data_IF_767563102312
#
_entry.id   IF_767563102312
#
_cell.length_a   1.000
_cell.length_b   1.000
_cell.length_c   1.000
_cell.angle_alpha   90.00
_cell.angle_beta   90.00
_cell.angle_gamma   90.00
#
_symmetry.space_group_name_H-M   'P 1'
#
loop_
_entity.id
_entity.type
_entity.pdbx_description
1 polymer ?
#
# COMPACT_ATOMS: atom_id res chain seq x y z
N UNK A 1 20.53 34.61 -13.87
CA UNK A 1 20.90 33.62 -12.76
C UNK A 1 20.27 33.27 -11.52
N UNK A 2 19.48 34.62 -10.91
CA UNK A 2 18.80 34.40 -9.95
C UNK A 2 17.01 34.01 -10.52
N UNK A 3 17.09 34.21 -11.97
CA UNK A 3 15.19 33.64 -12.81
C UNK A 3 16.06 32.11 -12.89
N UNK A 4 17.49 31.45 -13.43
CA UNK A 4 17.23 30.41 -13.36
C UNK A 4 17.44 29.91 -12.26
N UNK A 5 17.30 30.08 -11.04
CA UNK A 5 17.08 29.57 -9.67
C UNK A 5 15.98 29.83 -9.33
N UNK A 6 15.31 30.86 -9.30
CA UNK A 6 13.68 31.18 -8.95
C UNK A 6 12.97 29.84 -10.26
N UNK A 7 13.22 29.80 -11.34
CA UNK A 7 12.68 28.92 -12.42
C UNK A 7 12.81 27.15 -11.75
N UNK A 8 13.94 26.82 -11.68
CA UNK A 8 14.32 25.47 -11.04
C UNK A 8 13.69 25.49 -9.49
N UNK A 9 13.52 25.95 -8.26
CA UNK A 9 12.68 26.13 -7.21
C UNK A 9 11.11 25.96 -7.69
N UNK A 10 11.18 26.91 -8.72
CA UNK A 10 9.20 27.01 -8.94
C UNK A 10 8.96 25.49 -9.59
N UNK A 11 9.86 25.03 -10.43
CA UNK A 11 9.53 23.58 -11.35
C UNK A 11 9.52 22.36 -10.12
N UNK A 12 10.37 22.55 -8.92
CA UNK A 12 10.87 21.55 -8.09
C UNK A 12 9.50 21.63 -7.80
N UNK A 13 9.18 22.61 -6.52
CA UNK A 13 7.53 22.84 -6.05
C UNK A 13 6.18 22.31 -6.89
N UNK A 14 6.17 22.81 -7.92
CA UNK A 14 5.01 22.46 -8.98
C UNK A 14 5.24 20.70 -9.22
N UNK A 15 6.35 20.55 -9.21
CA UNK A 15 6.60 19.00 -9.56
C UNK A 15 6.36 18.15 -8.16
N UNK A 16 6.66 18.63 -7.04
CA UNK A 16 6.44 17.91 -5.57
C UNK A 16 4.86 18.08 -5.98
N UNK A 17 3.99 18.58 -5.87
CA UNK A 17 2.38 19.28 -5.85
C UNK A 17 1.39 18.32 -6.91
N UNK A 18 2.30 18.55 -7.85
CA UNK A 18 1.37 17.75 -8.68
C UNK A 18 1.81 16.06 -8.74
N UNK A 19 3.18 15.90 -8.23
CA UNK A 19 3.32 14.71 -7.90
C UNK A 19 2.55 13.90 -6.24
N UNK A 20 2.66 14.94 -5.61
CA UNK A 20 1.20 14.63 -4.28
C UNK A 20 -0.30 14.41 -4.44
N UNK A 21 -1.07 14.64 -5.95
CA UNK A 21 -1.97 14.76 -6.58
C UNK A 21 -2.03 13.50 -7.40
N UNK A 22 -0.90 12.81 -8.38
CA UNK A 22 -0.68 12.01 -8.83
C UNK A 22 -0.76 10.79 -7.94
N UNK A 23 0.29 10.40 -6.75
CA UNK A 23 0.10 10.01 -5.92
C UNK A 23 -0.72 9.51 -5.19
N UNK A 24 -1.79 10.23 -4.79
CA UNK A 24 -3.10 10.10 -3.99
C UNK A 24 -4.00 9.50 -5.71
N UNK A 25 -3.96 9.94 -6.49
CA UNK A 25 -5.02 9.32 -7.71
C UNK A 25 -3.97 8.11 -7.71
N UNK A 26 -2.56 7.28 -7.92
CA UNK A 26 -2.55 6.27 -8.31
C UNK A 26 -2.19 5.08 -7.02
N UNK A 27 -2.42 5.37 -5.80
CA UNK A 27 -2.60 4.75 -4.45
C UNK A 27 -4.31 4.41 -3.92
N UNK A 28 -4.73 5.13 -4.74
CA UNK A 28 -6.52 5.39 -4.27
C UNK A 28 -6.97 4.26 -5.84
N UNK A 29 -6.52 3.79 -6.71
CA UNK A 29 -6.89 2.81 -7.45
C UNK A 29 -7.12 0.95 -7.10
N UNK A 30 -7.93 0.71 -6.93
CA UNK A 30 -8.43 -0.78 -6.69
C UNK A 30 -7.31 -1.63 -7.85
N UNK A 31 -7.08 -2.83 -7.93
CA UNK A 31 -6.63 -3.96 -8.86
C UNK A 31 -7.25 -3.78 -9.99
N UNK A 32 -8.98 -4.02 -9.70
CA UNK A 32 -9.49 -3.74 -11.20
C UNK A 32 -9.34 -2.56 -12.24
N UNK A 33 -9.19 -1.33 -11.57
CA UNK A 33 -8.88 0.21 -11.97
C UNK A 33 -7.74 0.09 -12.58
N UNK A 34 -6.61 -0.56 -12.28
CA UNK A 34 -5.54 -0.22 -12.09
C UNK A 34 -4.89 -1.09 -13.16
N UNK A 35 -5.46 -2.00 -13.64
CA UNK A 35 -5.09 -2.36 -15.04
C UNK A 35 -6.05 -3.40 -15.31
N UNK A 36 -6.85 -3.73 -16.17
CA UNK A 36 -7.77 -4.85 -16.72
C UNK A 36 -7.46 -5.70 -17.21
N UNK A 37 -6.04 -5.98 -18.10
CA UNK A 37 -5.48 -6.91 -18.64
C UNK A 37 -4.53 -8.11 -17.79
N UNK A 38 -4.11 -7.39 -16.64
CA UNK A 38 -3.57 -7.88 -15.25
C UNK A 38 -4.38 -8.49 -14.53
N UNK A 39 -5.31 -7.49 -14.45
CA UNK A 39 -6.11 -7.88 -13.54
C UNK A 39 -7.39 -9.21 -13.87
N UNK A 40 -7.44 -9.40 -15.68
CA UNK A 40 -7.84 -10.49 -16.20
C UNK A 40 -6.81 -11.90 -16.08
N UNK A 41 -5.95 -11.84 -16.04
CA UNK A 41 -5.02 -12.63 -15.71
C UNK A 41 -4.60 -13.24 -15.49
N UNK A 42 -4.73 -12.34 -13.81
CA UNK A 42 -4.75 -13.04 -12.63
C UNK A 42 -5.94 -14.10 -11.81
N UNK A 43 -6.96 -13.24 -12.05
CA UNK A 43 -8.13 -14.07 -11.75
C UNK A 43 -8.35 -15.12 -12.82
N UNK A 44 -7.68 -15.19 -14.10
CA UNK A 44 -7.72 -16.54 -14.85
C UNK A 44 -6.50 -17.91 -14.30
N UNK A 45 -5.56 -16.89 -13.80
CA UNK A 45 -4.91 -18.22 -12.87
C UNK A 45 -5.09 -18.26 -11.39
N UNK A 46 -6.11 -17.30 -10.58
CA UNK A 46 -6.96 -18.05 -9.52
C UNK A 46 -7.49 -19.05 -9.78
N UNK A 47 -9.12 -18.86 -10.92
CA UNK A 47 -9.75 -19.30 -11.14
C UNK A 47 -9.51 -21.08 -11.81
N UNK A 48 -8.87 -20.70 -12.88
CA UNK A 48 -8.04 -22.37 -13.59
C UNK A 48 -7.25 -22.77 -12.95
N UNK A 49 -6.61 -22.52 -12.19
CA UNK A 49 -5.13 -23.28 -11.24
C UNK A 49 -5.21 -23.32 -9.88
N UNK A 50 -5.60 -22.35 -9.38
CA UNK A 50 -5.36 -22.42 -7.83
C UNK A 50 -6.22 -22.90 -7.22
N UNK A 51 -7.47 -22.28 -7.90
CA UNK A 51 -9.28 -22.98 -6.83
C UNK A 51 -9.18 -24.77 -6.88
N UNK A 52 -8.82 -25.28 -8.29
CA UNK A 52 -8.80 -26.46 -8.01
C UNK A 52 -7.47 -27.25 -7.51
N UNK A 53 -6.89 -26.53 -6.90
CA UNK A 53 -5.60 -27.01 -6.07
C UNK A 53 -6.40 -26.67 -4.75
N UNK A 54 -6.53 -25.63 -4.15
CA UNK A 54 -7.14 -25.41 -3.64
C UNK A 54 -8.63 -26.19 -2.66
N UNK A 55 -9.28 -26.74 -4.04
CA UNK A 55 -10.56 -27.64 -3.82
C UNK A 55 -9.70 -28.93 -3.05
N UNK A 56 -8.64 -29.90 -3.68
CA UNK A 56 -8.03 -31.11 -3.42
C UNK A 56 -7.97 -30.96 -2.13
N UNK A 57 -6.99 -29.78 -1.09
CA UNK A 57 -6.29 -29.39 -0.23
C UNK A 57 -7.55 -29.07 1.30
N UNK A 58 -9.00 -28.42 0.60
CA UNK A 58 -10.05 -28.15 1.30
C UNK A 58 -10.89 -29.88 1.82
N UNK A 59 -10.61 -30.86 0.42
CA UNK A 59 -11.47 -31.89 0.39
C UNK A 59 -10.62 -32.84 1.38
N UNK A 60 -9.37 -32.53 1.42
CA UNK A 60 -8.21 -33.32 2.53
C UNK A 60 -8.36 -33.02 3.63
N UNK A 61 -8.85 -31.84 3.91
CA UNK A 61 -8.83 -30.92 5.62
C UNK A 61 -10.03 -31.52 6.23
N UNK A 62 -11.39 -31.47 5.19
CA UNK A 62 -12.63 -31.91 5.68
C UNK A 62 -12.75 -32.96 5.91
N UNK A 63 -11.96 -34.09 5.02
CA UNK A 63 -12.25 -35.54 5.34
C UNK A 63 -11.08 -35.36 6.68
N UNK A 64 -10.08 -34.93 7.25
CA UNK A 64 -9.55 -34.95 8.98
C UNK A 64 -10.30 -34.43 9.91
N UNK A 65 -11.37 -33.42 9.50
CA UNK A 65 -12.03 -33.20 10.59
C UNK A 65 -13.54 -34.00 10.70
N UNK A 66 -13.88 -34.81 9.65
CA UNK A 66 -14.72 -35.56 9.62
C UNK A 66 -14.15 -37.27 10.59
N UNK A 67 -13.41 -37.30 10.37
CA UNK A 67 -12.72 -38.61 11.25
C UNK A 67 -12.56 -37.77 12.20
N UNK A 68 -12.38 -36.63 12.86
CA UNK A 68 -12.12 -36.26 14.12
C UNK A 68 -13.45 -36.09 15.04
N UNK A 69 -14.83 -35.78 14.04
CA UNK A 69 -16.28 -35.49 14.82
C UNK A 69 -16.62 -37.16 15.19
N UNK A 70 -15.96 -38.22 14.22
CA UNK A 70 -16.68 -39.50 14.80
C UNK A 70 -15.89 -40.50 15.59
N UNK A 71 -14.66 -40.03 15.81
CA UNK A 71 -13.66 -40.50 16.63
C UNK A 71 -13.88 -39.80 18.44
N UNK A 72 -13.99 -38.55 18.10
CA UNK A 72 -14.61 -38.20 19.47
C UNK A 72 -16.06 -38.46 20.12
N UNK A 73 -16.62 -39.17 19.35
CA UNK A 73 -17.88 -39.77 19.91
C UNK A 73 -17.32 -41.65 19.72
N UNK A 74 -16.82 -42.02 20.67
CA UNK A 74 -16.12 -43.15 20.87
C UNK A 74 -17.42 -44.22 21.97
N UNK A 75 -18.59 -43.45 21.99
CA UNK A 75 -19.59 -44.44 22.73
C UNK A 75 -20.93 -43.80 21.49
N UNK A 76 -21.18 -45.44 20.56
CA UNK A 76 -21.92 -45.16 19.66
C UNK A 76 -23.35 -45.03 20.26
N UNK A 77 -23.52 -44.57 21.37
CA UNK A 77 -24.89 -44.41 22.39
C UNK A 77 -25.76 -43.49 21.93
N UNK A 78 -25.26 -42.25 22.03
CA UNK A 78 -25.54 -40.97 21.74
C UNK A 78 -24.84 -39.97 20.64
N UNK A 79 -24.98 -40.29 19.56
CA UNK A 79 -24.84 -39.13 18.23
C UNK A 79 -25.50 -38.20 18.33
N UNK A 80 -25.55 -37.10 19.12
CA UNK A 80 -26.08 -35.59 18.98
C UNK A 80 -25.82 -35.43 17.83
N UNK A 81 -26.81 -35.48 17.06
CA UNK A 81 -27.23 -35.42 15.49
C UNK A 81 -27.10 -33.84 15.11
N UNK A 82 -27.01 -33.25 16.44
CA UNK A 82 -26.79 -31.55 16.42
C UNK A 82 -24.89 -31.38 15.56
N UNK A 83 -24.00 -32.28 16.60
CA UNK A 83 -22.51 -32.04 16.13
C UNK A 83 -22.30 -32.43 14.30
N UNK A 84 -23.17 -33.57 13.92
CA UNK A 84 -23.04 -33.75 12.91
C UNK A 84 -23.46 -32.90 11.56
N UNK A 85 -24.93 -32.17 12.08
CA UNK A 85 -25.50 -30.92 11.53
C UNK A 85 -24.63 -30.00 11.04
N UNK A 86 -23.81 -29.71 12.58
CA UNK A 86 -22.86 -27.96 12.69
C UNK A 86 -21.21 -28.74 12.06
N UNK A 87 -21.04 -30.01 11.44
CA UNK A 87 -20.01 -30.48 10.28
C UNK A 87 -20.81 -30.13 8.98
N UNK A 88 -22.08 -30.05 8.82
CA UNK A 88 -22.44 -29.97 7.39
C UNK A 88 -22.49 -28.66 7.11
N UNK A 89 -22.53 -27.86 8.04
CA UNK A 89 -22.81 -26.50 7.68
C UNK A 89 -21.66 -25.85 7.47
N UNK A 90 -20.33 -26.40 8.33
CA UNK A 90 -19.21 -25.37 8.47
C UNK A 90 -18.78 -26.25 6.92
N UNK A 91 -18.93 -27.21 6.77
CA UNK A 91 -18.06 -27.67 5.03
C UNK A 91 -18.91 -26.28 4.27
N UNK A 92 -20.02 -26.58 4.23
CA UNK A 92 -21.02 -25.92 3.27
C UNK A 92 -20.77 -24.30 3.06
N UNK A 93 -19.92 -23.70 4.59
CA UNK A 93 -19.36 -22.31 4.34
C UNK A 93 -17.74 -22.27 3.80
N UNK A 94 -17.13 -23.55 4.28
CA UNK A 94 -15.87 -23.97 4.10
C UNK A 94 -15.83 -23.38 2.49
N UNK A 95 -16.72 -24.42 1.57
CA UNK A 95 -16.51 -24.46 0.35
C UNK A 95 -16.87 -23.18 -0.21
N UNK A 96 -17.93 -22.82 -0.05
CA UNK A 96 -18.25 -21.32 -0.35
C UNK A 96 -17.34 -20.20 0.14
N UNK A 97 -16.36 -20.18 0.78
CA UNK A 97 -15.88 -19.22 0.89
C UNK A 97 -14.16 -19.99 0.36
N UNK A 98 -13.89 -20.28 -0.29
CA UNK A 98 -13.01 -20.95 -0.64
C UNK A 98 -13.15 -20.84 -2.89
N UNK A 99 -14.11 -20.94 -2.76
CA UNK A 99 -14.73 -20.48 -4.03
C UNK A 99 -15.03 -19.13 -4.30
N UNK A 100 -15.07 -18.28 -3.49
CA UNK A 100 -15.24 -16.73 -3.73
C UNK A 100 -13.88 -16.08 -2.85
N UNK A 101 -13.48 -16.95 -2.66
CA UNK A 101 -11.66 -16.28 -1.93
C UNK A 101 -11.17 -15.21 -2.74
N UNK A 102 -11.42 -15.43 -4.25
CA UNK A 102 -11.06 -13.77 -4.89
C UNK A 102 -12.18 -12.64 -4.58
N UNK A 103 -13.01 -12.79 -5.06
CA UNK A 103 -13.73 -12.07 -4.48
C UNK A 103 -14.11 -10.76 -3.28
N UNK A 104 -13.61 -12.25 -2.12
CA UNK A 104 -13.28 -11.84 -0.82
C UNK A 104 -12.39 -10.61 -1.12
N UNK A 105 -11.30 -11.05 -1.39
CA UNK A 105 -10.10 -10.63 -1.60
C UNK A 105 -10.15 -8.87 -2.32
N UNK A 106 -11.42 -9.07 -3.16
CA UNK A 106 -10.92 -7.50 -3.96
C UNK A 106 -12.34 -7.04 -3.02
N UNK A 107 -12.85 -7.59 -2.12
CA UNK A 107 -13.95 -6.46 -0.97
C UNK A 107 -13.20 -5.95 -0.04
N UNK A 108 -11.95 -6.48 -0.01
CA UNK A 108 -11.15 -5.99 1.34
C UNK A 108 -10.23 -4.52 0.55
N UNK A 109 -9.48 -4.69 -0.67
CA UNK A 109 -9.31 -3.56 -1.20
C UNK A 109 -10.41 -2.60 -1.40
N UNK A 110 -11.75 -2.85 -1.90
CA UNK A 110 -12.65 -2.06 -1.92
C UNK A 110 -12.46 -0.91 -0.64
N UNK A 111 -13.19 -1.46 0.72
CA UNK A 111 -12.91 -0.76 1.77
C UNK A 111 -11.65 -0.56 1.90
N UNK A 112 -10.28 -0.58 2.03
CA UNK A 112 -9.23 -0.67 2.09
C UNK A 112 -8.84 1.32 0.90
N UNK A 113 -9.55 1.27 -0.26
CA UNK A 113 -9.54 2.06 -1.08
C UNK A 113 -10.77 3.26 -0.36
N UNK A 114 -11.72 2.95 0.06
CA UNK A 114 -12.13 4.22 0.48
C UNK A 114 -11.46 5.02 1.87
N UNK A 115 -11.12 4.11 2.59
CA UNK A 115 -10.27 4.72 3.37
C UNK A 115 -9.03 5.76 2.97
N UNK A 116 -8.50 5.06 2.32
CA UNK A 116 -7.57 5.76 1.01
C UNK A 116 -8.15 7.13 0.22
N UNK A 117 -9.04 6.78 -0.09
CA UNK A 117 -9.96 7.98 -0.71
C UNK A 117 -10.42 8.66 0.46
N UNK A 118 -10.73 8.86 1.54
CA UNK A 118 -10.84 9.90 2.92
C UNK A 118 -9.69 10.48 3.34
N UNK A 119 -8.91 10.02 3.17
CA UNK A 119 -7.04 10.44 3.52
C UNK A 119 -6.71 11.09 2.64
N UNK A 120 -7.06 10.57 1.38
CA UNK A 120 -6.41 11.62 -0.14
C UNK A 120 -7.03 13.15 0.51
N UNK A 121 -8.38 13.32 0.53
CA UNK A 121 -9.08 14.88 0.78
C UNK A 121 -8.13 15.37 2.07
N UNK A 122 -7.94 14.61 3.37
CA UNK A 122 -7.46 15.20 4.02
C UNK A 122 -6.03 15.96 3.66
N UNK A 123 -5.04 14.95 2.79
CA UNK A 123 -3.40 14.86 2.62
C UNK A 123 -3.47 16.37 1.34
N UNK A 124 -4.55 16.31 0.66
CA UNK A 124 -5.53 17.28 -0.62
C UNK A 124 -5.12 18.78 -0.15
N UNK A 125 -5.82 19.16 1.24
CA UNK A 125 -5.95 20.32 2.10
C UNK A 125 -4.93 20.66 2.43
N UNK A 126 -3.52 19.74 3.13
CA UNK A 126 -2.51 20.14 3.74
C UNK A 126 -1.64 20.41 2.68
N UNK A 127 -1.51 19.94 1.36
CA UNK A 127 -0.72 19.45 0.37
C UNK A 127 -0.36 21.28 -0.40
N UNK A 128 -1.17 21.84 -0.16
CA UNK A 128 -1.47 23.08 -0.82
C UNK A 128 -0.24 23.88 -0.54
N UNK A 129 0.78 23.76 -1.48
CA UNK A 129 1.74 24.77 -1.21
C UNK A 129 1.64 25.93 -2.29
N UNK A 130 1.43 26.75 -1.83
CA UNK A 130 0.65 28.34 -2.27
C UNK A 130 2.50 29.08 -2.70
N UNK A 131 2.67 29.27 -4.21
CA UNK A 131 3.39 30.18 -4.67
C UNK A 131 3.90 31.23 -3.37
N UNK A 132 3.28 31.93 -2.57
CA UNK A 132 3.13 33.16 -2.05
C UNK A 132 4.40 33.46 -1.63
N UNK A 133 5.17 32.59 -0.85
CA UNK A 133 6.44 32.42 -0.56
C UNK A 133 8.16 32.61 -1.33
N UNK A 134 7.71 33.47 -2.85
CA UNK A 134 8.61 33.06 -3.80
C UNK A 134 8.97 34.72 -3.59
N UNK A 135 7.85 35.52 -3.66
CA UNK A 135 8.76 36.54 -3.62
C UNK A 135 9.75 37.85 -2.68
N UNK A 136 9.65 36.56 -1.35
CA UNK A 136 10.58 36.62 -0.55
C UNK A 136 11.74 36.22 -0.76
N UNK A 137 11.87 35.15 -1.13
CA UNK A 137 13.00 34.39 -1.36
C UNK A 137 13.57 34.61 -2.70
N UNK A 138 13.12 35.31 -3.53
CA UNK A 138 14.01 35.96 -4.62
C UNK A 138 14.47 37.14 -4.23
N UNK A 139 13.64 38.00 -3.20
CA UNK A 139 14.09 39.31 -2.73
C UNK A 139 15.46 39.18 -1.76
N UNK A 140 15.34 37.63 -1.32
CA UNK A 140 16.32 37.48 -0.38
C UNK A 140 18.04 36.89 -1.25
N UNK A 141 17.67 36.18 -2.29
CA UNK A 141 18.45 36.02 -3.61
C UNK A 141 18.98 37.22 -4.32
N UNK A 142 18.03 38.48 -4.54
CA UNK A 142 18.86 39.89 -5.05
C UNK A 142 19.49 40.22 -4.46
N UNK A 143 20.16 40.04 -2.90
CA UNK A 143 20.98 40.66 -1.44
C UNK A 143 22.06 40.19 -1.90
N UNK A 144 22.97 39.06 -2.51
CA UNK A 144 23.56 38.09 -2.30
C UNK A 144 24.82 37.99 -3.80
N UNK A 145 25.61 37.94 -2.93
CA UNK A 145 26.86 38.14 -4.24
C UNK A 145 26.89 37.33 -5.42
N UNK A 146 27.26 37.65 -6.55
CA UNK A 146 27.57 36.73 -8.30
C UNK A 146 28.21 35.20 -7.38
N UNK A 147 29.76 35.19 -6.42
CA UNK A 147 29.52 34.05 -6.19
C UNK A 147 29.05 33.28 -5.41
N UNK A 148 28.48 33.61 -4.54
CA UNK A 148 27.13 32.49 -3.70
C UNK A 148 26.06 32.16 -4.40
N UNK A 149 25.68 33.21 -5.64
CA UNK A 149 24.28 32.83 -6.44
C UNK A 149 25.14 31.51 -7.38
N UNK A 150 25.98 31.20 -8.01
CA UNK A 150 26.84 30.37 -8.56
C UNK A 150 26.63 29.00 -7.94
N UNK A 151 27.39 28.87 -6.29
CA UNK A 151 27.11 27.94 -5.56
C UNK A 151 25.64 27.71 -5.37
N UNK A 152 24.88 28.39 -5.35
CA UNK A 152 23.44 27.94 -5.20
C UNK A 152 22.42 27.44 -6.15
N UNK A 153 23.19 28.21 -7.51
CA UNK A 153 22.44 27.78 -8.62
C UNK A 153 23.03 25.94 -9.21
N UNK A 154 24.11 25.45 -8.38
CA UNK A 154 24.51 23.87 -8.55
C UNK A 154 24.08 23.31 -8.05
N UNK A 155 24.09 24.06 -6.54
CA UNK A 155 23.19 22.83 -5.57
C UNK A 155 21.79 22.79 -5.59
N UNK A 156 20.87 23.80 -6.14
CA UNK A 156 19.81 23.62 -6.68
C UNK A 156 19.20 22.93 -8.09
N UNK A 157 20.36 23.11 -9.27
CA UNK A 157 20.63 21.88 -9.73
C UNK A 157 20.88 20.25 -9.25
N UNK A 158 21.61 19.97 -8.46
CA UNK A 158 21.67 18.82 -7.91
C UNK A 158 20.30 18.02 -6.68
N UNK A 159 19.41 18.83 -6.17
CA UNK A 159 18.38 19.18 -5.73
C UNK A 159 17.47 18.74 -6.80
N UNK A 160 17.13 19.39 -7.38
CA UNK A 160 16.49 18.94 -8.87
C UNK A 160 16.73 17.34 -9.33
N UNK A 161 18.01 17.13 -9.18
CA UNK A 161 18.20 15.68 -9.99
C UNK A 161 17.91 14.59 -9.19
N UNK A 162 18.17 15.25 -8.03
CA UNK A 162 17.59 13.83 -6.64
C UNK A 162 16.29 13.75 -6.47
N UNK A 163 15.02 15.00 -7.38
CA UNK A 163 13.98 14.63 -6.50
C UNK A 163 13.41 14.33 -8.23
N UNK A 164 14.03 14.11 -9.20
CA UNK A 164 13.98 12.97 -10.25
C UNK A 164 13.87 11.92 -9.91
N UNK A 165 15.53 11.41 -9.24
CA UNK A 165 15.33 10.19 -8.48
C UNK A 165 14.42 9.78 -7.67
N UNK A 166 13.84 10.01 -6.62
CA UNK A 166 12.86 10.18 -5.99
C UNK A 166 11.25 9.81 -6.45
N UNK A 167 11.40 10.80 -7.40
CA UNK A 167 10.27 10.57 -7.93
C UNK A 167 9.74 9.28 -9.36
N UNK A 168 11.26 8.86 -9.51
CA UNK A 168 11.14 7.21 -10.13
C UNK A 168 11.13 6.41 -8.98
N UNK A 169 11.53 6.68 -7.83
CA UNK A 169 11.65 5.89 -6.90
C UNK A 169 9.80 5.87 -5.98
N UNK A 170 9.46 6.67 -6.15
CA UNK A 170 8.23 6.39 -5.52
C UNK A 170 6.93 5.49 -7.10
N UNK A 171 7.39 6.22 -7.50
CA UNK A 171 6.15 5.40 -9.06
C UNK A 171 6.75 3.94 -8.86
N UNK A 172 8.21 3.77 -8.94
CA UNK A 172 8.56 1.97 -8.48
C UNK A 172 7.79 1.53 -7.57
N UNK A 173 7.62 1.79 -6.18
CA UNK A 173 7.16 1.65 -5.06
C UNK A 173 5.28 1.33 -5.10
N UNK A 174 4.70 2.22 -5.83
CA UNK A 174 3.07 2.53 -6.11
C UNK A 174 2.82 0.68 -7.19
N UNK A 175 3.87 0.95 -8.50
CA UNK A 175 3.89 -0.16 -8.68
C UNK A 175 3.63 -2.17 -8.44
N UNK A 176 5.21 -2.11 -7.49
CA UNK A 176 5.70 -2.98 -6.63
C UNK A 176 4.07 -3.01 -5.82
N UNK A 177 3.49 -2.37 -5.44
CA UNK A 177 2.53 -2.63 -4.33
C UNK A 177 1.44 -3.74 -4.96
N UNK A 178 1.03 -2.79 -6.34
CA UNK A 178 0.01 -3.37 -6.89
C UNK A 178 0.62 -4.74 -7.13
N UNK A 179 1.68 -5.18 -7.90
CA UNK A 179 2.27 -6.34 -8.15
C UNK A 179 2.33 -7.35 -7.09
N UNK A 180 2.21 -6.88 -5.74
CA UNK A 180 2.08 -7.82 -4.51
C UNK A 180 0.92 -8.00 -4.49
N UNK A 181 -0.06 -6.97 -4.50
CA UNK A 181 -1.65 -7.33 -4.13
C UNK A 181 -2.00 -8.20 -5.33
N UNK A 182 -1.85 -8.34 -6.20
CA UNK A 182 -1.58 -9.38 -7.50
C UNK A 182 -1.80 -10.60 -7.14
N UNK A 183 -0.34 -11.01 -6.39
CA UNK A 183 0.43 -11.80 -6.06
C UNK A 183 -0.59 -12.82 -5.08
N UNK A 184 -0.68 -11.95 -3.39
CA UNK A 184 -1.59 -12.27 -2.56
C UNK A 184 -3.16 -12.68 -3.27
N UNK A 185 -3.65 -12.30 -4.28
CA UNK A 185 -5.06 -12.31 -4.84
C UNK A 185 -5.21 -13.76 -5.74
N UNK A 186 -3.60 -14.10 -6.84
CA UNK A 186 -3.97 -14.64 -6.79
C UNK A 186 -3.95 -16.36 -6.69
N UNK A 187 -3.28 -16.45 -5.10
CA UNK A 187 -2.87 -17.42 -4.62
C UNK A 187 -3.92 -17.68 -3.33
N UNK A 188 -4.90 -16.66 -3.45
CA UNK A 188 -6.28 -16.46 -2.62
C UNK A 188 -6.54 -18.04 -1.61
N UNK A 189 -7.08 -18.79 -2.76
CA UNK A 189 -7.90 -19.65 -2.21
C UNK A 189 -7.53 -20.76 -1.36
N UNK A 190 -5.77 -20.61 -1.94
CA UNK A 190 -5.20 -21.88 -1.07
C UNK A 190 -5.17 -21.67 0.62
N UNK A 191 -5.23 -20.14 1.22
CA UNK A 191 -4.90 -20.00 2.51
C UNK A 191 -6.15 -20.31 3.57
N UNK A 192 -7.37 -20.00 2.32
CA UNK A 192 -9.04 -19.71 2.77
C UNK A 192 -9.29 -21.08 2.37
N UNK A 193 -8.74 -22.17 2.16
CA UNK A 193 -9.19 -23.58 1.87
C UNK A 193 -8.63 -24.04 3.36
N UNK A 194 -7.69 -23.73 4.01
CA UNK A 194 -7.03 -24.00 5.45
C UNK A 194 -7.67 -23.64 7.19
N UNK A 195 -8.48 -22.55 6.57
CA UNK A 195 -9.12 -22.02 7.75
C UNK A 195 -10.22 -23.21 8.45
N UNK A 196 -10.74 -24.46 7.20
CA UNK A 196 -11.09 -25.09 7.81
C UNK A 196 -11.09 -26.28 8.95
N UNK A 197 -10.16 -26.32 9.40
CA UNK A 197 -9.35 -26.86 10.30
C UNK A 197 -9.00 -26.14 11.53
N UNK A 198 -9.16 -26.21 12.47
CA UNK A 198 -8.43 -25.53 13.63
C UNK A 198 -6.72 -25.77 14.11
N UNK A 199 -6.26 -27.04 13.53
CA UNK A 199 -5.05 -27.20 13.61
C UNK A 199 -4.13 -26.16 12.47
N UNK A 200 -4.82 -26.01 11.17
CA UNK A 200 -4.48 -25.33 9.73
C UNK A 200 -4.97 -23.63 10.12
N UNK A 201 -5.96 -23.64 10.76
CA UNK A 201 -6.93 -22.15 10.24
C UNK A 201 -5.28 -20.92 10.80
N UNK A 202 -4.45 -20.92 11.52
CA UNK A 202 -3.85 -20.16 11.57
C UNK A 202 -3.23 -19.58 10.24
N UNK A 203 -3.17 -20.69 9.12
CA UNK A 203 -2.53 -20.51 7.75
C UNK A 203 -2.96 -19.58 7.20
N UNK A 204 -4.34 -19.92 7.19
CA UNK A 204 -5.65 -18.86 6.42
C UNK A 204 -5.85 -17.61 7.26
N UNK A 205 -5.69 -17.27 8.68
CA UNK A 205 -6.23 -16.45 9.26
C UNK A 205 -4.62 -15.59 9.40
N UNK A 206 -3.70 -15.62 9.28
CA UNK A 206 -2.57 -14.77 9.07
C UNK A 206 -2.87 -14.33 7.59
N UNK A 207 -2.85 -15.28 6.32
CA UNK A 207 -2.82 -14.55 5.29
C UNK A 207 -3.89 -13.94 5.10
N UNK A 208 -4.94 -13.51 5.95
CA UNK A 208 -6.49 -12.52 6.00
C UNK A 208 -5.63 -11.44 6.94
N UNK A 209 -5.06 -11.60 7.42
CA UNK A 209 -4.18 -10.31 8.07
C UNK A 209 -3.16 -9.56 7.34
N UNK A 210 -2.25 -10.39 6.73
CA UNK A 210 -1.72 -10.08 5.50
C UNK A 210 -2.38 -9.43 4.51
N UNK A 211 -3.35 -9.62 3.81
CA UNK A 211 -4.10 -9.27 2.99
C UNK A 211 -4.91 -7.76 3.22
N UNK A 212 -5.29 -7.71 4.76
CA UNK A 212 -5.57 -6.42 5.53
C UNK A 212 -4.06 -5.59 5.22
N UNK A 213 -3.18 -6.12 5.33
CA UNK A 213 -1.71 -5.12 5.67
C UNK A 213 -1.45 -4.67 4.31
N UNK A 214 -1.65 -5.04 3.42
CA UNK A 214 -1.81 -5.00 1.68
C UNK A 214 -2.64 -3.89 1.65
N UNK A 215 -4.51 -3.98 2.17
CA UNK A 215 -5.05 -3.15 1.83
C UNK A 215 -4.43 -2.21 2.41
N UNK A 216 -4.16 -1.42 3.81
CA UNK A 216 -3.35 -1.02 4.75
C UNK A 216 -2.04 0.29 4.28
N UNK A 217 -1.65 -0.74 3.66
CA UNK A 217 -0.59 -0.37 2.87
C UNK A 217 -0.45 1.33 2.33
N UNK A 218 -1.75 1.01 1.24
CA UNK A 218 -1.51 2.02 0.85
C UNK A 218 -1.92 3.56 1.56
N UNK A 219 -2.65 3.33 2.57
CA UNK A 219 -3.12 4.30 3.68
C UNK A 219 -1.56 5.57 4.42
N UNK A 220 -0.87 4.26 4.40
CA UNK A 220 0.54 4.37 4.61
C UNK A 220 1.15 5.64 4.50
N UNK A 221 1.23 4.93 2.74
CA UNK A 221 1.97 5.99 1.84
C UNK A 221 1.66 6.68 1.60
N UNK A 222 0.15 7.50 1.73
CA UNK A 222 -0.11 8.77 1.86
C UNK A 222 0.23 9.29 3.02
N UNK A 223 0.10 8.66 4.45
CA UNK A 223 0.38 9.63 5.91
C UNK A 223 2.12 10.23 5.80
N UNK A 224 2.63 9.25 4.75
CA UNK A 224 4.27 9.83 4.70
C UNK A 224 4.15 10.64 3.74
N UNK A 225 3.70 10.77 2.67
CA UNK A 225 3.40 11.58 1.53
C UNK A 225 2.97 13.07 2.90
N UNK A 226 2.23 12.56 3.19
CA UNK A 226 1.37 13.96 3.81
C UNK A 226 2.26 14.36 5.13
N UNK A 227 3.03 14.09 6.23
CA UNK A 227 3.57 13.97 6.84
C UNK A 227 4.91 15.31 5.66
N UNK A 228 5.42 14.49 4.95
CA UNK A 228 6.47 14.54 4.13
C UNK A 228 6.52 16.58 3.57
N UNK A 229 4.54 16.69 2.98
CA UNK A 229 4.26 17.65 2.55
C UNK A 229 4.17 19.13 3.79
N UNK A 230 4.06 18.91 4.84
CA UNK A 230 4.09 19.64 6.15
C UNK A 230 5.48 19.79 6.40
N UNK A 231 6.43 18.93 6.73
CA UNK A 231 7.71 19.37 6.77
C UNK A 231 8.37 20.30 6.14
N UNK A 232 8.15 20.00 4.68
CA UNK A 232 8.65 21.47 3.33
C UNK A 232 8.26 22.52 3.63
N UNK A 233 6.73 22.56 4.11
CA UNK A 233 6.17 23.76 4.29
C UNK A 233 6.82 24.63 5.69
N UNK A 234 6.90 23.53 6.23
CA UNK A 234 8.12 24.60 7.93
C UNK A 234 9.53 24.59 7.61
N UNK A 235 9.57 24.90 6.72
CA UNK A 235 11.08 25.04 6.63
C UNK A 235 11.55 26.41 6.09
N UNK A 236 12.01 27.21 6.98
CA UNK A 236 12.52 28.64 7.39
C UNK A 236 13.95 28.89 6.05
N UNK A 237 13.48 30.05 4.97
CA UNK A 237 14.63 29.98 4.31
C UNK A 237 15.55 30.98 4.72
N UNK A 238 15.94 31.05 6.00
CA UNK A 238 17.03 32.07 6.50
C UNK A 238 18.56 31.80 6.08
N UNK A 239 18.72 30.67 5.61
CA UNK A 239 20.40 30.37 5.27
C UNK A 239 19.78 29.29 4.15
N UNK A 240 19.62 29.68 2.70
CA UNK A 240 19.43 29.12 1.26
C UNK A 240 19.99 27.33 1.03
N UNK A 241 21.57 27.46 1.56
CA UNK A 241 22.41 26.14 1.50
C UNK A 241 21.42 25.39 2.05
N UNK A 242 21.60 25.74 3.54
CA UNK A 242 20.65 24.82 4.92
C UNK A 242 19.65 24.33 4.34
N UNK A 243 18.60 25.34 3.98
CA UNK A 243 17.10 24.99 3.38
C UNK A 243 17.04 23.61 2.41
N UNK A 244 17.84 23.98 1.50
CA UNK A 244 18.01 23.31 0.54
C UNK A 244 18.17 21.82 0.52
N UNK A 245 19.14 21.13 1.43
CA UNK A 245 20.06 20.47 2.27
C UNK A 245 18.83 19.44 2.97
N UNK A 246 17.84 20.45 3.53
CA UNK A 246 16.94 19.77 4.80
C UNK A 246 15.38 19.29 3.34
N UNK A 247 15.54 19.86 2.69
CA UNK A 247 14.09 19.66 1.51
C UNK A 247 14.56 18.06 1.16
N UNK A 248 15.97 17.96 0.87
CA UNK A 248 16.59 17.29 0.27
C UNK A 248 16.36 15.48 1.04
N UNK A 249 16.86 16.28 2.30
CA UNK A 249 16.93 15.19 3.58
C UNK A 249 15.60 14.74 3.89
N UNK A 250 14.34 15.23 3.47
CA UNK A 250 12.87 14.61 4.19
C UNK A 250 12.64 14.14 3.00
N UNK A 251 13.30 14.38 1.46
CA UNK A 251 12.78 13.64 0.50
C UNK A 251 13.41 12.04 0.33
N UNK A 252 14.63 11.60 0.89
CA UNK A 252 14.82 10.70 0.99
C UNK A 252 14.35 9.78 1.83
N UNK A 253 14.12 10.13 3.14
CA UNK A 253 13.25 10.36 4.59
C UNK A 253 11.92 9.94 4.21
N UNK A 254 11.13 9.99 2.85
CA UNK A 254 10.02 10.08 2.65
C UNK A 254 10.20 8.70 1.73
N UNK A 255 11.43 8.62 0.25
CA UNK A 255 11.43 7.45 0.14
C UNK A 255 11.86 6.19 1.14
N UNK A 256 13.01 6.06 2.10
CA UNK A 256 13.02 5.48 2.52
C UNK A 256 11.65 5.04 4.04
N UNK A 257 10.81 5.60 3.96
CA UNK A 257 9.66 5.45 4.57
C UNK A 257 8.41 4.81 3.86
N UNK A 258 8.44 5.09 2.31
CA UNK A 258 7.53 4.43 1.36
C UNK A 258 7.70 2.99 1.72
N UNK A 259 9.58 2.77 1.16
CA UNK A 259 9.59 1.10 1.26
C UNK A 259 9.12 0.54 2.14
N UNK A 260 9.29 0.65 3.46
CA UNK A 260 8.72 0.36 4.57
C UNK A 260 7.42 0.69 5.17
N UNK A 261 6.65 0.79 4.34
CA UNK A 261 5.65 0.79 4.43
C UNK A 261 4.60 -0.33 4.43
N UNK A 262 4.56 -1.81 3.51
CA UNK A 262 4.65 -2.68 3.38
C UNK A 262 4.68 -3.59 4.60
N UNK A 263 6.31 -3.77 5.21
CA UNK A 263 6.77 -4.02 6.82
C UNK A 263 5.93 -3.78 7.99
N UNK A 264 5.63 -2.25 7.96
CA UNK A 264 4.96 -1.41 8.95
C UNK A 264 3.58 -2.16 8.97
N UNK A 265 3.24 -2.19 7.77
CA UNK A 265 1.40 -2.68 7.64
C UNK A 265 1.32 -4.09 8.24
N UNK A 266 2.50 -5.09 7.94
CA UNK A 266 2.75 -5.93 8.53
C UNK A 266 2.16 -6.26 10.14
N UNK A 267 3.49 -5.32 10.10
CA UNK A 267 3.69 -5.48 11.65
C UNK A 267 2.42 -5.00 12.85
N UNK A 268 1.84 -4.11 12.31
CA UNK A 268 0.67 -3.54 12.98
C UNK A 268 -0.66 -4.38 13.12
N UNK A 269 -0.88 -5.08 11.88
CA UNK A 269 -1.78 -6.37 12.13
C UNK A 269 -1.36 -7.82 12.31
N UNK A 270 -0.29 -7.90 13.17
CA UNK A 270 0.86 -9.14 13.98
C UNK A 270 0.43 -10.44 12.58
N UNK A 271 0.57 -9.70 11.68
CA UNK A 271 0.56 -11.00 10.21
C UNK A 271 2.16 -10.98 10.09
N UNK A 272 2.89 -12.61 10.18
CA UNK A 272 4.08 -12.70 10.16
C UNK A 272 3.77 -13.76 9.19
#
# INVERSE_FOLDING_TARGET
>A
MIDIIKDNLSAMLVDINDKVSTVAGEVGKTPSSWNSEVFTFIKSINTNVVLPIAAIILTAILCIELIQVVMRKNSMQDTDTFEFFKYIIKMWIAVWLVSHAFDFSMAVFDVAQSMIGKAAGVVGTSANITPGNFDAMVDALKTKELGTLIGIALETGLVKFSLTILSILITVILYGRMIEIYIYCSVAAIPFSTMGNKEWSSIGTNYIKSLFALGLQGLFILIFFGIYAVLVKTVNFTDIHTSILQVLAYGLILGVMMMKSGSIAKAILNSH
#
